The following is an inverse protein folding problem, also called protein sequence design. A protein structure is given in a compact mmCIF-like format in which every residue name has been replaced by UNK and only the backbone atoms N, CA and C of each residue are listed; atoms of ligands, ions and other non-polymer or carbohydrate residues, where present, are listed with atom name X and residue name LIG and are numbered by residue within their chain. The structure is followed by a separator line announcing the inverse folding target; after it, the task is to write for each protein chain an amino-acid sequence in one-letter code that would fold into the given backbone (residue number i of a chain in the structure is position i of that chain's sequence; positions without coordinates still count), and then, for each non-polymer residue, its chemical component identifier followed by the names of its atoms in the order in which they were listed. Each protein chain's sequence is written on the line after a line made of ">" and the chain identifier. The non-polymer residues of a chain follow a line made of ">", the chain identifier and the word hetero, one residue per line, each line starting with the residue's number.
data_IF_199791832064
#
_entry.id   IF_199791832064
#
_cell.length_a   1.000
_cell.length_b   1.000
_cell.length_c   1.000
_cell.angle_alpha   90.00
_cell.angle_beta   90.00
_cell.angle_gamma   90.00
#
_symmetry.space_group_name_H-M   'P 1'
#
loop_
_entity.id
_entity.type
_entity.pdbx_description
1 polymer ?
#
# COMPACT_ATOMS: atom_id res chain seq x y z
N UNK A 1 22.16 -47.33 20.99
CA UNK A 1 21.62 -45.98 20.37
C UNK A 1 21.58 -45.05 20.04
N UNK A 2 21.30 -43.96 21.29
CA UNK A 2 20.25 -42.97 21.83
C UNK A 2 20.44 -41.68 20.98
N UNK A 3 19.17 -41.60 19.87
CA UNK A 3 19.52 -40.83 18.86
C UNK A 3 19.05 -39.52 19.63
N UNK A 4 19.64 -38.13 19.83
CA UNK A 4 19.51 -37.45 21.39
C UNK A 4 18.21 -36.52 20.23
N UNK A 5 16.71 -36.88 21.02
CA UNK A 5 15.46 -36.44 20.41
C UNK A 5 15.64 -34.57 20.87
N UNK A 6 16.90 -34.10 21.02
CA UNK A 6 16.74 -32.41 21.32
C UNK A 6 17.53 -31.82 19.82
N UNK A 7 17.99 -32.27 19.17
CA UNK A 7 18.15 -32.00 17.95
C UNK A 7 17.18 -31.47 16.80
N UNK A 8 16.28 -32.00 16.99
CA UNK A 8 15.27 -31.25 15.78
C UNK A 8 14.50 -30.71 15.74
N UNK A 9 14.32 -30.15 17.11
CA UNK A 9 13.54 -29.00 17.60
C UNK A 9 13.91 -27.62 17.08
N UNK A 10 15.25 -27.72 17.91
CA UNK A 10 16.50 -26.14 17.38
C UNK A 10 16.35 -26.02 15.92
N UNK A 11 16.51 -27.35 15.26
CA UNK A 11 16.17 -26.79 13.65
C UNK A 11 14.87 -26.11 13.18
N UNK A 12 13.95 -26.35 13.91
CA UNK A 12 12.69 -25.83 13.65
C UNK A 12 12.55 -24.23 13.80
N UNK A 13 13.18 -24.35 15.30
CA UNK A 13 13.01 -22.97 15.46
C UNK A 13 14.37 -21.92 14.75
N UNK A 14 15.63 -22.54 14.09
CA UNK A 14 15.97 -21.79 13.44
C UNK A 14 15.39 -21.24 12.18
N UNK A 15 14.80 -22.61 11.72
CA UNK A 15 14.09 -22.22 10.32
C UNK A 15 12.47 -20.71 10.28
N UNK A 16 12.01 -20.79 11.64
CA UNK A 16 10.94 -19.96 11.99
C UNK A 16 11.57 -18.36 11.75
N UNK A 17 13.06 -18.16 12.08
CA UNK A 17 13.57 -16.77 12.11
C UNK A 17 14.03 -16.53 11.03
N UNK A 18 13.87 -17.68 9.90
CA UNK A 18 14.40 -17.83 8.37
C UNK A 18 13.19 -17.54 7.27
N UNK A 19 12.01 -16.88 7.91
CA UNK A 19 11.05 -16.96 7.30
C UNK A 19 11.09 -15.50 6.82
N UNK A 20 10.81 -14.80 5.50
CA UNK A 20 10.87 -13.71 5.03
C UNK A 20 9.60 -13.31 6.07
N UNK A 21 9.93 -12.10 6.07
CA UNK A 21 9.32 -11.12 7.48
C UNK A 21 8.12 -10.37 6.07
N UNK A 22 7.04 -11.10 5.86
CA UNK A 22 6.02 -10.24 5.52
C UNK A 22 6.07 -9.32 5.67
N UNK A 23 6.48 -8.28 5.36
CA UNK A 23 6.45 -6.74 5.52
C UNK A 23 5.18 -6.03 5.41
N UNK A 24 4.30 -6.24 6.56
CA UNK A 24 3.09 -5.44 5.83
C UNK A 24 3.01 -4.56 5.95
N UNK A 25 2.43 -3.38 5.07
CA UNK A 25 2.80 -1.82 4.51
C UNK A 25 1.27 -1.12 5.79
N UNK A 26 2.05 -0.52 6.56
CA UNK A 26 0.93 0.06 7.76
C UNK A 26 0.62 1.13 7.03
N UNK A 27 -0.46 1.68 6.94
CA UNK A 27 -1.39 2.29 6.36
C UNK A 27 -2.15 3.33 7.22
N UNK A 28 -2.47 4.96 7.01
CA UNK A 28 -3.60 5.16 7.70
C UNK A 28 -5.03 5.73 7.07
N UNK A 29 -5.76 5.74 7.03
CA UNK A 29 -6.71 6.67 6.47
C UNK A 29 -6.27 8.41 6.49
N UNK A 30 -6.55 8.50 5.36
CA UNK A 30 -6.36 10.24 5.29
C UNK A 30 -7.09 11.36 5.95
N UNK A 31 -7.89 10.82 6.52
CA UNK A 31 -9.27 11.44 7.01
C UNK A 31 -8.99 11.29 8.53
N UNK A 32 -8.34 10.09 9.06
CA UNK A 32 -8.15 9.47 10.27
C UNK A 32 -9.09 8.67 10.74
N UNK A 33 -10.61 9.07 10.28
CA UNK A 33 -11.78 8.42 10.73
C UNK A 33 -12.30 7.02 9.96
N UNK A 34 -11.78 7.40 9.14
CA UNK A 34 -12.16 6.31 7.61
C UNK A 34 -13.78 6.80 6.78
N UNK A 35 -13.89 5.86 5.70
CA UNK A 35 -14.52 6.35 4.96
C UNK A 35 -16.14 5.37 5.06
N UNK A 36 -17.17 6.34 4.36
CA UNK A 36 -18.05 5.65 4.58
C UNK A 36 -18.59 4.09 3.24
N UNK A 37 -18.11 4.63 2.47
CA UNK A 37 -17.98 3.76 1.34
C UNK A 37 -17.47 2.25 1.77
N UNK A 38 -16.85 1.61 2.40
CA UNK A 38 -15.93 0.88 2.78
C UNK A 38 -15.13 0.59 3.61
N UNK A 39 -14.12 -0.49 3.69
CA UNK A 39 -12.82 -0.63 4.49
C UNK A 39 -11.85 -1.04 3.72
N UNK A 40 -10.15 -0.26 3.85
CA UNK A 40 -9.02 -0.65 3.38
C UNK A 40 -8.67 -2.03 4.95
N UNK A 41 -8.38 -3.35 3.99
CA UNK A 41 -7.87 -4.23 4.69
C UNK A 41 -6.36 -4.42 4.94
N UNK A 42 -5.59 -4.50 3.81
CA UNK A 42 -4.34 -3.80 3.23
C UNK A 42 -3.35 -3.84 2.40
N UNK A 43 -2.59 -3.09 2.45
CA UNK A 43 -1.54 -2.37 1.18
C UNK A 43 -0.58 -3.26 1.00
N UNK A 44 -0.22 -3.67 -0.22
CA UNK A 44 1.10 -4.00 -0.72
C UNK A 44 1.21 -3.52 -1.81
N UNK A 45 2.82 -3.48 -1.29
CA UNK A 45 4.17 -2.90 -2.04
C UNK A 45 5.03 -3.77 -2.92
N UNK A 46 5.36 -3.52 -4.34
CA UNK A 46 6.67 -4.35 -4.73
C UNK A 46 7.17 -3.64 -5.37
N UNK A 47 8.90 -3.49 -5.35
CA UNK A 47 9.46 -4.77 -4.60
C UNK A 47 9.26 -4.23 -3.11
N UNK A 48 9.33 -4.80 -1.76
CA UNK A 48 9.09 -4.54 -0.60
C UNK A 48 10.41 -5.41 0.24
N UNK A 49 11.63 -5.03 0.71
CA UNK A 49 11.56 -3.58 0.70
C UNK A 49 12.36 -2.90 -0.71
N UNK A 50 12.03 -1.76 -0.66
CA UNK A 50 12.46 -0.98 -1.53
C UNK A 50 13.82 -0.77 -2.12
N UNK A 51 14.84 -0.71 -2.79
CA UNK A 51 15.89 -0.55 -3.00
C UNK A 51 16.41 0.74 -3.79
N UNK A 52 17.54 1.05 -4.00
CA UNK A 52 18.03 2.22 -4.30
C UNK A 52 18.25 2.31 -5.93
N UNK A 53 18.10 1.18 -6.40
CA UNK A 53 17.87 1.13 -8.08
C UNK A 53 16.57 0.94 -8.00
N UNK A 54 15.43 0.76 -7.88
CA UNK A 54 14.41 0.20 -7.96
C UNK A 54 13.26 1.99 -8.11
N UNK A 55 12.98 1.71 -9.44
CA UNK A 55 12.20 3.16 -9.41
C UNK A 55 10.81 3.13 -10.15
N UNK A 56 10.16 1.93 -9.90
CA UNK A 56 8.81 1.76 -10.47
C UNK A 56 8.51 0.89 -9.28
N UNK A 57 6.98 0.83 -8.97
CA UNK A 57 7.03 0.42 -7.92
C UNK A 57 5.43 0.06 -8.12
N UNK A 58 5.11 -1.31 -7.88
CA UNK A 58 3.51 -2.03 -8.04
C UNK A 58 2.90 -1.50 -6.35
N UNK A 59 2.03 -0.91 -6.24
CA UNK A 59 1.13 -0.67 -4.96
C UNK A 59 -0.76 -1.54 -5.48
N UNK A 60 -0.77 -2.43 -4.57
CA UNK A 60 -2.30 -2.66 -4.29
C UNK A 60 -3.01 -2.16 -3.12
N UNK A 61 -4.17 -1.86 -3.35
CA UNK A 61 -4.56 -1.53 -2.08
C UNK A 61 -5.78 -3.13 -2.33
N UNK A 62 -6.44 -2.95 -1.06
CA UNK A 62 -7.01 -4.58 -1.08
C UNK A 62 -8.20 -4.27 -0.29
N UNK A 63 -9.50 -4.19 0.13
CA UNK A 63 -10.44 -3.74 0.89
C UNK A 63 -11.94 -4.71 0.31
N UNK A 64 -12.85 -4.02 1.23
CA UNK A 64 -14.61 -4.45 1.37
C UNK A 64 -15.13 -2.77 0.80
N UNK A 65 -16.21 -3.07 -0.11
CA UNK A 65 -16.97 -1.95 -0.86
C UNK A 65 -18.48 -2.28 0.11
N UNK A 66 -18.74 -1.17 0.82
CA UNK A 66 -19.81 -1.53 0.96
C UNK A 66 -21.24 -0.61 -0.04
N UNK A 67 -20.86 0.22 -0.91
CA UNK A 67 -21.22 1.06 -2.08
C UNK A 67 -20.48 0.71 -3.36
N UNK A 68 -21.09 0.79 -4.36
CA UNK A 68 -20.64 0.54 -5.64
C UNK A 68 -19.70 2.08 -6.33
N UNK A 69 -19.36 2.05 -6.92
CA UNK A 69 -18.73 3.19 -7.86
C UNK A 69 -19.01 2.30 -9.15
N UNK A 70 -19.24 2.84 -10.35
CA UNK A 70 -19.38 2.78 -12.07
C UNK A 70 -18.39 3.56 -12.49
N UNK A 71 -18.18 4.58 -12.16
CA UNK A 71 -17.24 5.30 -12.67
C UNK A 71 -16.26 5.75 -11.92
N UNK A 72 -14.64 4.69 -11.42
CA UNK A 72 -14.16 5.66 -10.51
C UNK A 72 -12.97 5.55 -11.20
N UNK A 73 -11.92 6.37 -10.30
CA UNK A 73 -10.18 6.68 -10.38
C UNK A 73 -9.84 6.17 -9.26
N UNK A 74 -8.81 5.07 -9.15
CA UNK A 74 -7.52 5.32 -7.92
C UNK A 74 -6.49 5.62 -8.33
N UNK A 75 -6.48 6.35 -7.80
CA UNK A 75 -4.67 7.71 -8.10
C UNK A 75 -3.97 7.55 -7.19
N UNK A 76 -2.67 7.87 -7.48
CA UNK A 76 -1.22 7.69 -6.42
C UNK A 76 -0.83 9.06 -6.07
N UNK A 77 -0.27 9.43 -4.96
CA UNK A 77 0.48 10.60 -5.18
C UNK A 77 1.30 10.82 -3.93
N UNK A 78 2.64 11.37 -4.38
CA UNK A 78 3.71 11.38 -3.43
C UNK A 78 3.32 12.69 -2.74
N UNK A 79 2.93 12.73 -1.28
CA UNK A 79 2.60 14.14 -0.61
C UNK A 79 3.48 14.40 0.24
N UNK A 80 4.06 16.15 0.29
CA UNK A 80 4.79 16.57 1.38
C UNK A 80 3.72 17.65 1.87
N UNK A 81 4.35 17.82 3.11
CA UNK A 81 3.92 19.35 3.24
C UNK A 81 3.47 20.55 2.61
N UNK A 82 4.86 20.38 1.37
CA UNK A 82 4.44 21.23 0.55
C UNK A 82 3.70 21.21 -1.02
N UNK A 83 4.17 19.66 -1.51
CA UNK A 83 4.18 19.38 -2.78
C UNK A 83 3.33 18.30 -2.71
N UNK A 84 2.35 18.19 -3.90
CA UNK A 84 1.59 16.80 -4.12
C UNK A 84 1.41 16.64 -5.28
N UNK A 85 2.10 15.48 -5.85
CA UNK A 85 2.37 15.07 -7.14
C UNK A 85 1.83 13.90 -7.29
N UNK A 86 1.19 14.01 -9.03
CA UNK A 86 0.27 13.12 -9.17
C UNK A 86 0.76 12.00 -9.87
N UNK A 87 1.24 10.74 -9.25
CA UNK A 87 2.15 9.80 -9.79
C UNK A 87 1.58 9.01 -10.96
N UNK A 88 0.57 8.43 -10.46
CA UNK A 88 -0.17 7.29 -11.34
C UNK A 88 -1.78 7.77 -11.08
N UNK A 89 -3.03 7.31 -12.45
CA UNK A 89 -3.94 7.11 -12.01
C UNK A 89 -4.53 5.82 -12.92
N UNK A 90 -5.77 5.67 -12.78
CA UNK A 90 -6.11 4.07 -13.41
C UNK A 90 -7.86 4.42 -12.86
N UNK A 91 -8.28 4.01 -14.02
CA UNK A 91 -10.22 3.65 -14.00
C UNK A 91 -10.37 2.38 -13.11
N UNK A 92 -11.47 2.63 -12.81
CA UNK A 92 -11.78 1.67 -11.75
C UNK A 92 -13.54 1.22 -11.75
N UNK A 93 -13.81 0.08 -11.30
CA UNK A 93 -15.49 -0.36 -11.54
C UNK A 93 -15.42 -0.85 -10.17
N UNK A 94 -16.69 -0.81 -9.16
CA UNK A 94 -16.28 -1.51 -7.60
C UNK A 94 -17.65 -1.98 -7.53
N UNK A 95 -17.80 -2.98 -7.24
CA UNK A 95 -19.53 -3.64 -6.83
C UNK A 95 -19.68 -3.33 -5.46
N UNK A 96 -21.10 -2.88 -4.90
CA UNK A 96 -21.49 -2.84 -3.75
C UNK A 96 -20.78 -4.42 -2.99
N UNK A 97 -21.31 -4.52 -1.60
CA UNK A 97 -20.89 -6.03 -1.22
C UNK A 97 -19.85 -6.99 -1.39
N UNK A 98 -18.51 -6.42 -2.15
CA UNK A 98 -17.25 -6.95 -2.51
C UNK A 98 -16.31 -7.07 -1.48
N UNK A 99 -15.39 -7.58 -2.18
CA UNK A 99 -14.07 -7.17 -1.66
C UNK A 99 -13.13 -7.18 -3.07
N UNK A 100 -12.54 -5.74 -2.48
CA UNK A 100 -11.81 -5.09 -3.79
C UNK A 100 -10.65 -5.27 -4.09
N UNK A 101 -9.83 -5.53 -5.31
CA UNK A 101 -8.59 -5.09 -5.80
C UNK A 101 -8.42 -4.24 -6.42
N UNK A 102 -7.27 -3.41 -6.02
CA UNK A 102 -7.35 -2.12 -6.89
C UNK A 102 -5.31 -2.13 -7.09
N UNK A 103 -4.79 -2.80 -7.96
CA UNK A 103 -3.69 -2.68 -8.48
C UNK A 103 -3.10 -1.47 -9.54
N UNK A 104 -1.81 -1.64 -9.32
CA UNK A 104 -1.52 0.25 -9.95
C UNK A 104 0.08 -0.58 -9.92
N UNK A 105 0.17 -0.45 -11.11
CA UNK A 105 1.70 -1.09 -11.70
C UNK A 105 2.34 0.16 -12.66
N UNK A 106 3.75 0.07 -12.26
CA UNK A 106 4.64 1.25 -13.10
C UNK A 106 4.42 2.58 -11.72
N UNK A 107 3.93 2.44 -10.87
CA UNK A 107 3.58 3.77 -9.97
C UNK A 107 5.32 4.64 -9.56
N UNK A 108 5.97 5.81 -10.37
CA UNK A 108 7.40 5.88 -10.10
C UNK A 108 7.32 6.25 -8.90
N UNK A 109 8.84 5.56 -8.20
CA UNK A 109 9.32 6.07 -7.19
C UNK A 109 9.42 7.32 -7.10
N UNK A 110 9.10 8.31 -6.38
CA UNK A 110 8.92 9.89 -6.28
C UNK A 110 9.73 10.22 -4.60
N UNK A 111 10.87 11.33 -5.03
CA UNK A 111 11.45 11.49 -3.49
C UNK A 111 11.34 12.78 -3.67
N UNK A 112 9.98 13.52 -2.80
CA UNK A 112 10.44 14.88 -2.80
C UNK A 112 10.93 15.01 -1.42
N UNK A 113 11.31 16.50 -1.64
CA UNK A 113 12.08 16.86 -0.12
C UNK A 113 11.92 16.88 0.93
N UNK A 114 12.49 16.41 1.82
CA UNK A 114 11.45 16.35 3.16
C UNK A 114 10.99 14.85 3.69
N UNK A 115 9.89 15.08 5.11
CA UNK A 115 9.05 13.42 4.99
C UNK A 115 7.95 13.69 4.20
N UNK A 116 7.72 12.86 3.08
CA UNK A 116 6.63 12.78 2.66
C UNK A 116 6.15 11.46 2.90
N UNK A 117 4.95 11.11 2.23
CA UNK A 117 4.08 9.87 1.91
C UNK A 117 3.17 9.74 0.88
N UNK A 118 3.40 8.39 0.69
CA UNK A 118 2.71 8.05 -0.64
C UNK A 118 0.82 7.94 0.04
N UNK A 119 0.03 8.22 -0.89
CA UNK A 119 -1.23 8.59 -0.81
C UNK A 119 -2.15 7.67 -1.58
N UNK A 120 -2.67 6.67 -1.62
CA UNK A 120 -4.05 6.17 -2.58
C UNK A 120 -4.92 6.62 -2.27
N UNK A 121 -5.70 7.55 -3.90
CA UNK A 121 -6.97 7.96 -3.36
C UNK A 121 -8.13 7.15 -4.20
N UNK A 122 -9.25 6.74 -4.02
CA UNK A 122 -10.22 5.96 -4.63
C UNK A 122 -11.46 7.14 -4.98
N UNK A 123 -11.38 7.89 -6.13
CA UNK A 123 -12.64 8.77 -6.49
C UNK A 123 -13.71 8.57 -7.27
N UNK A 124 -15.09 9.06 -7.19
CA UNK A 124 -16.17 8.44 -7.82
C UNK A 124 -16.86 9.53 -8.50
N UNK A 125 -16.81 9.20 -10.22
CA UNK A 125 -16.91 10.50 -10.97
C UNK A 125 -18.37 10.72 -10.85
N UNK A 126 -19.30 9.74 -9.88
CA UNK A 126 -21.04 9.75 -10.61
C UNK A 126 -21.72 10.39 -9.22
N UNK A 127 -20.84 11.29 -8.52
CA UNK A 127 -21.69 11.51 -7.09
C UNK A 127 -22.64 12.98 -7.64
N UNK A 128 -23.65 12.53 -7.84
CA UNK A 128 -24.44 13.61 -8.38
C UNK A 128 -24.41 14.94 -9.41
N UNK A 129 -24.88 16.17 -9.17
CA UNK A 129 -24.37 17.06 -10.56
C UNK A 129 -23.02 17.45 -9.87
N UNK A 130 -22.46 17.11 -9.04
CA UNK A 130 -20.98 17.39 -8.96
C UNK A 130 -20.14 17.41 -10.25
N UNK A 131 -19.20 18.63 -10.51
CA UNK A 131 -17.89 18.54 -11.65
C UNK A 131 -16.82 18.02 -10.79
N UNK A 132 -16.95 18.04 -9.58
CA UNK A 132 -15.35 17.31 -8.91
C UNK A 132 -15.72 15.94 -8.17
N UNK A 133 -15.08 15.23 -9.07
CA UNK A 133 -14.87 14.07 -8.37
C UNK A 133 -15.09 13.97 -6.84
N UNK A 134 -15.89 13.12 -6.26
CA UNK A 134 -15.96 12.78 -4.59
C UNK A 134 -14.78 11.54 -3.90
N UNK A 135 -13.62 11.67 -3.18
CA UNK A 135 -13.28 11.13 -2.69
C UNK A 135 -14.08 10.08 -1.71
N UNK A 136 -13.91 8.90 -2.18
CA UNK A 136 -14.69 7.65 -1.16
C UNK A 136 -13.47 6.90 -0.47
N UNK A 137 -12.21 6.93 -0.57
CA UNK A 137 -11.29 6.43 -0.10
C UNK A 137 -10.05 7.07 -0.28
N UNK A 138 -9.57 7.34 0.94
CA UNK A 138 -7.75 7.46 0.66
C UNK A 138 -7.10 7.32 2.17
N UNK A 139 -5.66 6.54 1.65
CA UNK A 139 -5.27 5.95 2.20
C UNK A 139 -3.50 6.60 2.26
N UNK A 140 -3.02 6.86 3.52
CA UNK A 140 -1.76 7.34 3.63
C UNK A 140 -0.49 6.52 4.26
N UNK A 141 0.94 5.98 3.65
CA UNK A 141 1.99 4.98 3.82
C UNK A 141 2.87 5.23 4.06
N UNK A 142 4.06 5.16 4.36
CA UNK A 142 5.32 5.48 4.08
C UNK A 142 6.28 3.90 3.27
N UNK A 143 6.87 4.89 2.16
CA UNK A 143 7.32 3.52 1.38
C UNK A 143 8.17 2.18 2.49
N UNK A 144 8.19 1.12 2.49
CA UNK A 144 9.47 0.53 3.17
C UNK A 144 10.58 0.16 2.57
N UNK A 145 10.91 1.11 2.62
CA UNK A 145 12.89 1.33 2.32
C UNK A 145 13.91 0.06 3.07
N UNK A 146 14.64 -0.50 2.16
CA UNK A 146 15.62 -0.83 2.80
C UNK A 146 17.05 -0.03 3.51
N UNK A 147 16.61 -0.04 4.57
CA UNK A 147 17.80 0.88 5.16
C UNK A 147 19.04 0.05 5.19
N UNK A 148 20.22 1.13 4.39
CA UNK A 148 21.58 0.52 4.06
C UNK A 148 22.06 0.49 5.30
N UNK A 149 22.02 -0.67 5.61
CA UNK A 149 22.77 -0.55 6.60
C UNK A 149 24.86 -0.39 6.47
N UNK A 150 25.17 0.48 6.51
CA UNK A 150 26.42 1.00 6.16
C UNK A 150 27.08 0.50 7.38
N UNK A 151 27.21 -0.52 7.52
CA UNK A 151 28.44 -1.50 7.93
C UNK A 151 29.76 -0.83 7.82
N UNK A 152 30.01 0.28 8.24
CA UNK A 152 31.48 1.01 8.63
C UNK A 152 32.29 -0.58 8.90
N UNK A 153 33.19 -0.94 8.19
CA UNK A 153 34.65 -1.83 8.43
C UNK A 153 35.75 -0.85 8.75
#
# INVERSE_FOLDING_TARGET
>A
MAVSHVQPMLILLVSLFSLPALRAVDFEYCNKSGYDFGNVTHVEISPNPIGPEDFELSITVFGYAKKSIDSGSIEVYAKSEKVTDLLRRQACVIEAGTNFVLPLSEVPKDVLEGEYKYVVALLDKDVGNSEEPAERMCVDFSLPTSVLTLVSA
#
